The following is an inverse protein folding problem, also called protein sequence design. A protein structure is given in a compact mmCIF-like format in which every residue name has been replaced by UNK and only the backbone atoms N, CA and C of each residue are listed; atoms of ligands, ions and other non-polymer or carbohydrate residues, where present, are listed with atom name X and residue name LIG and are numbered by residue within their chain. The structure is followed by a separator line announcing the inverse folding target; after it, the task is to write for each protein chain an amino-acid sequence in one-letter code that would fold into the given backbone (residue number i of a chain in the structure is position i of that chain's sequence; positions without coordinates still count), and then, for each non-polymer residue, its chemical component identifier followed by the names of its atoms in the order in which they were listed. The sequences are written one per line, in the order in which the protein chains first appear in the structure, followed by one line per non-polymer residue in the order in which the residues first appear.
data_IF_685557282572
#
_entry.id   IF_685557282572
#
_cell.length_a   1.000
_cell.length_b   1.000
_cell.length_c   1.000
_cell.angle_alpha   90.00
_cell.angle_beta   90.00
_cell.angle_gamma   90.00
#
_symmetry.space_group_name_H-M   'P 1'
#
loop_
_entity.id
_entity.type
_entity.pdbx_description
1 polymer ?
#
# COMPACT_ATOMS: atom_id res chain seq x y z
N UNK A 1 13.93 -16.85 -15.21
CA UNK A 1 14.54 -17.34 -13.96
C UNK A 1 13.21 -17.31 -12.94
N UNK A 2 12.58 -18.00 -13.10
CA UNK A 2 11.68 -19.10 -11.92
C UNK A 2 12.54 -18.72 -10.55
N UNK A 3 12.62 -17.58 -9.61
CA UNK A 3 13.05 -17.74 -8.13
C UNK A 3 12.11 -18.46 -7.42
N UNK A 4 12.61 -19.45 -6.61
CA UNK A 4 11.52 -20.25 -5.40
C UNK A 4 11.98 -19.07 -4.32
N UNK A 5 10.98 -18.67 -3.35
CA UNK A 5 10.71 -18.19 -2.36
C UNK A 5 10.58 -18.97 -1.09
N UNK A 6 11.34 -18.90 -0.28
CA UNK A 6 10.81 -19.30 1.18
C UNK A 6 10.88 -18.95 2.56
N UNK A 7 9.35 -18.91 2.61
CA UNK A 7 8.97 -18.07 3.40
C UNK A 7 8.76 -18.78 5.16
N UNK A 8 9.92 -17.69 6.25
CA UNK A 8 9.28 -18.55 7.48
C UNK A 8 7.94 -17.75 8.11
N UNK A 9 7.29 -19.17 8.67
CA UNK A 9 6.15 -18.89 9.65
C UNK A 9 6.49 -17.26 10.72
N UNK A 10 7.78 -16.98 10.84
CA UNK A 10 7.72 -16.12 12.02
C UNK A 10 8.32 -16.64 13.32
N UNK A 11 8.38 -16.15 14.19
CA UNK A 11 8.36 -16.52 15.59
C UNK A 11 6.87 -15.92 16.18
N UNK A 12 6.39 -16.81 17.59
CA UNK A 12 5.75 -16.60 18.22
C UNK A 12 5.47 -15.07 18.62
N UNK A 13 4.38 -14.19 18.78
CA UNK A 13 4.20 -12.81 19.06
C UNK A 13 3.55 -13.31 20.55
N UNK A 14 4.21 -12.92 21.11
CA UNK A 14 3.44 -12.74 22.96
C UNK A 14 2.60 -11.41 23.12
N UNK A 15 1.61 -11.52 23.63
CA UNK A 15 0.45 -10.55 23.50
C UNK A 15 0.81 -9.20 24.38
N UNK A 16 1.97 -9.62 25.55
CA UNK A 16 3.00 -8.12 26.05
C UNK A 16 3.64 -7.71 24.69
N UNK A 17 3.93 -8.53 24.07
CA UNK A 17 4.61 -7.08 22.66
C UNK A 17 3.96 -6.37 21.73
N UNK A 18 2.77 -7.06 21.50
CA UNK A 18 1.43 -6.70 20.50
C UNK A 18 1.30 -5.35 21.77
N UNK A 19 0.29 -5.29 23.13
CA UNK A 19 0.26 -4.14 23.60
C UNK A 19 1.71 -2.81 23.92
N UNK A 20 2.89 -3.61 23.78
CA UNK A 20 3.71 -2.76 24.01
C UNK A 20 4.19 -1.81 22.70
N UNK A 21 3.71 -2.63 21.34
CA UNK A 21 3.33 -2.11 19.91
C UNK A 21 2.81 -1.48 20.31
N UNK A 22 1.65 -1.55 20.58
CA UNK A 22 0.17 -0.26 20.50
C UNK A 22 0.21 0.64 21.20
N UNK A 23 1.33 0.55 22.47
CA UNK A 23 1.71 1.57 23.57
C UNK A 23 2.45 2.67 22.71
N UNK A 24 3.63 1.84 21.72
CA UNK A 24 4.87 3.28 21.28
C UNK A 24 3.99 3.39 20.13
N UNK A 25 3.09 3.18 18.92
CA UNK A 25 2.31 3.58 17.88
C UNK A 25 1.53 4.80 18.89
N UNK A 26 1.52 5.10 20.22
CA UNK A 26 0.58 6.22 20.65
C UNK A 26 1.59 7.80 20.83
N UNK A 27 2.90 7.56 20.83
CA UNK A 27 3.82 8.13 20.39
C UNK A 27 3.58 9.36 19.05
N UNK A 28 3.02 8.67 18.04
CA UNK A 28 3.19 9.07 16.60
C UNK A 28 1.45 10.17 16.77
N UNK A 29 1.56 11.50 16.17
CA UNK A 29 0.93 12.58 15.64
C UNK A 29 0.87 13.47 14.50
N UNK A 30 -0.09 14.49 14.28
CA UNK A 30 -0.56 14.97 13.29
C UNK A 30 0.90 15.16 11.92
N UNK A 31 0.89 14.38 11.43
CA UNK A 31 2.06 15.08 10.18
C UNK A 31 3.05 13.46 10.26
N UNK A 32 3.51 12.93 11.02
CA UNK A 32 3.78 11.66 11.08
C UNK A 32 3.24 10.72 10.44
N UNK A 33 4.17 9.63 9.58
CA UNK A 33 3.76 8.66 8.58
C UNK A 33 3.96 7.66 9.12
N UNK A 34 3.04 7.08 8.87
CA UNK A 34 3.05 5.44 9.42
C UNK A 34 2.55 4.56 8.06
N UNK A 35 3.51 3.68 8.00
CA UNK A 35 3.40 2.40 6.53
C UNK A 35 3.24 0.88 7.83
N UNK A 36 1.79 0.56 6.73
CA UNK A 36 1.37 -0.63 7.36
C UNK A 36 1.91 -1.92 6.03
N UNK A 37 2.90 -2.41 6.09
CA UNK A 37 3.32 -3.30 5.00
C UNK A 37 3.05 -4.56 5.37
N UNK A 38 3.20 -5.78 4.24
CA UNK A 38 3.41 -6.89 4.57
C UNK A 38 2.26 -7.71 4.95
N UNK A 39 2.82 -8.67 4.89
CA UNK A 39 2.14 -10.12 5.56
C UNK A 39 2.01 -10.15 7.17
N UNK A 40 1.26 -10.08 7.83
CA UNK A 40 0.72 -10.78 9.25
C UNK A 40 1.24 -12.13 9.78
N UNK A 41 2.21 -12.45 10.88
CA UNK A 41 2.44 -13.83 10.94
C UNK A 41 0.93 -14.45 11.79
N UNK A 42 0.92 -15.29 11.60
CA UNK A 42 -0.09 -16.74 12.06
C UNK A 42 -0.29 -16.48 13.52
N UNK A 43 0.12 -15.89 14.02
CA UNK A 43 0.62 -15.68 15.88
C UNK A 43 -0.23 -14.50 16.22
N UNK A 44 -0.64 -13.56 15.04
CA UNK A 44 -1.12 -12.33 15.28
C UNK A 44 -2.50 -12.10 14.97
N UNK A 45 -3.08 -11.58 15.36
CA UNK A 45 -4.59 -11.15 15.15
C UNK A 45 -4.85 -10.81 13.66
N UNK A 46 -5.76 -11.48 12.72
CA UNK A 46 -5.63 -11.18 11.42
C UNK A 46 -6.29 -9.55 11.67
N UNK A 47 -6.88 -8.95 12.13
CA UNK A 47 -7.06 -7.72 11.90
C UNK A 47 -6.60 -6.45 13.13
N UNK A 48 -4.81 -6.68 13.00
CA UNK A 48 -3.81 -6.12 13.42
C UNK A 48 -3.82 -4.70 12.76
N UNK A 49 -3.84 -4.64 11.70
CA UNK A 49 -4.19 -3.25 10.80
C UNK A 49 -4.89 -2.49 11.07
N UNK A 50 -6.37 -3.18 11.34
CA UNK A 50 -7.33 -2.46 11.72
C UNK A 50 -7.82 -1.81 13.17
N UNK A 51 -6.82 -2.84 13.78
CA UNK A 51 -6.85 -2.25 15.42
C UNK A 51 -6.12 -1.05 15.51
N UNK A 52 -4.45 -0.84 14.80
CA UNK A 52 -3.76 0.03 15.08
C UNK A 52 -4.63 1.03 13.96
N UNK A 53 -5.14 1.13 13.02
CA UNK A 53 -6.20 2.58 12.68
C UNK A 53 -6.80 2.99 13.46
N UNK A 54 -7.51 1.93 13.89
CA UNK A 54 -8.55 2.54 14.84
C UNK A 54 -7.88 3.52 15.91
N UNK A 55 -7.09 2.97 16.38
CA UNK A 55 -6.21 3.14 17.74
C UNK A 55 -5.39 5.21 17.90
N UNK A 56 -5.52 4.88 16.30
CA UNK A 56 -4.67 6.26 15.55
C UNK A 56 -5.79 7.05 14.74
N UNK A 57 -7.12 6.67 14.83
CA UNK A 57 -7.89 7.63 13.93
C UNK A 57 -7.67 8.85 14.59
N UNK A 58 -8.32 9.23 15.39
CA UNK A 58 -8.19 10.87 15.88
C UNK A 58 -6.88 11.50 16.16
N UNK A 59 -5.63 11.20 15.88
CA UNK A 59 -4.01 11.45 15.53
C UNK A 59 -3.72 12.27 14.66
N UNK A 60 -4.67 12.36 13.32
CA UNK A 60 -4.16 12.95 11.73
C UNK A 60 -2.47 11.78 11.18
N UNK A 61 -2.67 10.98 12.43
CA UNK A 61 -1.15 10.07 11.24
C UNK A 61 -1.57 10.10 9.76
N UNK A 62 -0.58 10.07 8.74
CA UNK A 62 -0.92 10.06 7.51
C UNK A 62 -0.49 8.56 7.18
N UNK A 63 -1.43 7.50 7.26
CA UNK A 63 -1.40 6.03 6.98
C UNK A 63 -1.31 5.43 5.58
N UNK A 64 -0.01 4.59 5.39
CA UNK A 64 -0.15 3.91 3.75
C UNK A 64 -0.30 2.43 4.42
N UNK A 65 -1.25 1.89 3.36
CA UNK A 65 -0.96 0.71 3.90
C UNK A 65 -0.83 -0.03 2.18
N UNK A 66 0.02 -0.98 2.10
CA UNK A 66 0.45 -1.64 1.43
C UNK A 66 0.28 -3.40 1.66
N UNK A 67 -0.78 -3.89 1.66
CA UNK A 67 -1.72 -5.20 2.25
C UNK A 67 -2.24 -6.11 0.87
N UNK A 68 -2.79 -7.13 1.52
CA UNK A 68 -3.50 -7.53 0.36
C UNK A 68 -4.82 -8.07 1.06
N UNK A 69 -6.10 -8.35 0.21
CA UNK A 69 -6.84 -8.87 0.18
C UNK A 69 -7.88 -8.52 1.31
N UNK A 70 -8.18 -9.24 2.26
CA UNK A 70 -9.12 -8.88 3.75
C UNK A 70 -8.25 -7.92 4.43
N UNK A 71 -6.90 -8.03 4.75
CA UNK A 71 -5.91 -6.45 5.16
C UNK A 71 -6.35 -5.17 4.84
N UNK A 72 -6.48 -5.17 3.67
CA UNK A 72 -6.66 -4.40 2.50
C UNK A 72 -7.91 -3.53 3.01
N UNK A 73 -8.53 -4.68 2.81
CA UNK A 73 -10.16 -4.17 2.71
C UNK A 73 -10.95 -3.98 3.83
N UNK A 74 -10.68 -4.47 5.02
CA UNK A 74 -11.04 -4.12 6.42
C UNK A 74 -10.63 -2.80 6.81
N UNK A 75 -9.61 -2.05 6.44
CA UNK A 75 -8.50 -0.68 6.97
C UNK A 75 -9.14 -0.07 6.03
N UNK A 76 -9.79 -0.08 4.72
CA UNK A 76 -10.21 1.18 4.10
C UNK A 76 -11.44 2.13 4.63
N UNK A 77 -12.47 1.37 5.26
CA UNK A 77 -12.94 2.32 6.17
C UNK A 77 -12.57 3.73 7.31
N UNK A 78 -11.57 3.73 7.67
CA UNK A 78 -10.13 4.22 8.31
C UNK A 78 -9.58 5.11 7.26
N UNK A 79 -9.78 5.26 6.18
CA UNK A 79 -9.61 6.28 4.93
C UNK A 79 -7.84 6.54 5.01
N UNK A 80 -7.00 4.86 4.96
CA UNK A 80 -5.97 5.21 4.11
C UNK A 80 -5.61 6.27 3.07
N UNK A 81 -4.18 6.85 3.61
CA UNK A 81 -4.02 8.20 3.04
C UNK A 81 -3.61 7.52 1.18
N UNK A 82 -2.73 6.41 1.43
CA UNK A 82 -2.15 5.51 0.22
C UNK A 82 -2.54 4.15 0.38
N UNK A 83 -3.04 3.59 -0.89
CA UNK A 83 -2.82 1.76 -0.80
C UNK A 83 -2.11 1.54 -1.94
N UNK A 84 -1.72 0.66 -2.05
CA UNK A 84 -0.96 0.47 -3.22
C UNK A 84 -1.23 -1.22 -3.36
N UNK A 85 -2.06 -2.37 -3.67
CA UNK A 85 -2.43 -3.07 -4.46
C UNK A 85 -1.35 -3.44 -6.38
N UNK A 86 -1.02 -4.59 -6.38
CA UNK A 86 -0.81 -4.65 -8.01
C UNK A 86 -2.14 -4.62 -8.56
N UNK A 87 -2.18 -5.53 -10.00
CA UNK A 87 -3.25 -5.15 -10.61
C UNK A 87 -3.79 -6.73 -10.55
N UNK A 88 -3.59 -7.59 -9.82
CA UNK A 88 -3.39 -8.62 -9.97
C UNK A 88 -4.45 -9.31 -8.63
N UNK A 89 -3.63 -8.68 -7.86
CA UNK A 89 -4.36 -8.27 -6.05
C UNK A 89 -6.01 -7.15 -6.54
N UNK A 90 -5.70 -6.24 -7.04
CA UNK A 90 -6.92 -5.12 -7.44
C UNK A 90 -8.10 -6.54 -8.41
N UNK A 91 -7.44 -7.10 -9.49
CA UNK A 91 -8.30 -8.11 -9.94
C UNK A 91 -8.88 -8.96 -9.16
N UNK A 92 -8.23 -9.94 -8.28
CA UNK A 92 -8.96 -11.16 -7.03
C UNK A 92 -10.02 -10.12 -6.02
N UNK A 93 -9.64 -8.76 -5.90
CA UNK A 93 -10.35 -8.38 -4.64
C UNK A 93 -11.83 -8.34 -6.01
N UNK A 94 -11.81 -7.97 -7.08
CA UNK A 94 -13.49 -7.81 -7.57
C UNK A 94 -13.90 -8.92 -8.61
N UNK A 95 -12.66 -9.96 -8.33
CA UNK A 95 -12.82 -11.28 -9.30
C UNK A 95 -13.36 -11.13 -10.95
N UNK A 96 -11.74 -10.33 -11.19
CA UNK A 96 -11.68 -9.77 -12.59
C UNK A 96 -10.19 -9.61 -12.79
N UNK A 97 -10.34 -10.16 -14.70
CA UNK A 97 -8.75 -9.83 -15.22
C UNK A 97 -8.71 -8.42 -15.62
N UNK A 98 -7.23 -8.03 -15.44
CA UNK A 98 -6.96 -6.49 -14.99
C UNK A 98 -5.42 -6.27 -16.12
N UNK A 99 -5.39 -5.99 -16.94
CA UNK A 99 -4.02 -5.97 -18.01
C UNK A 99 -3.76 -5.04 -18.46
N UNK A 100 -4.60 -3.46 -18.70
CA UNK A 100 -4.37 -2.75 -19.13
C UNK A 100 -4.53 -1.15 -18.22
N UNK A 101 -4.36 -0.45 -18.47
CA UNK A 101 -4.28 0.70 -17.61
C UNK A 101 -5.56 1.47 -17.55
N UNK A 102 -6.46 1.11 -18.69
CA UNK A 102 -8.10 1.37 -18.56
C UNK A 102 -8.88 0.39 -17.97
N UNK A 103 -8.21 -1.02 -17.75
CA UNK A 103 -8.92 -1.79 -17.24
C UNK A 103 -8.41 -1.51 -15.79
N UNK A 104 -7.66 -0.85 -15.23
CA UNK A 104 -7.29 -0.34 -13.72
C UNK A 104 -7.90 0.68 -13.02
N UNK A 105 -8.33 1.54 -13.97
CA UNK A 105 -8.56 3.12 -13.35
C UNK A 105 -10.51 2.82 -13.02
N UNK A 106 -10.78 2.16 -13.37
CA UNK A 106 -12.59 2.01 -12.76
C UNK A 106 -12.62 1.50 -11.30
N UNK A 107 -12.04 0.13 -11.11
CA UNK A 107 -11.44 0.03 -9.43
C UNK A 107 -11.13 -0.05 -9.03
N UNK A 108 -9.41 0.71 -9.43
CA UNK A 108 -9.04 1.94 -8.23
C UNK A 108 -9.84 2.93 -7.97
N UNK A 109 -10.88 3.53 -8.74
CA UNK A 109 -11.75 4.17 -7.76
C UNK A 109 -13.14 3.67 -6.88
N UNK A 110 -13.40 2.56 -7.56
CA UNK A 110 -14.73 1.79 -6.59
C UNK A 110 -13.34 1.35 -5.10
N UNK A 111 -12.06 1.28 -4.86
CA UNK A 111 -11.28 1.10 -3.57
C UNK A 111 -11.50 2.43 -3.10
N UNK A 112 -11.32 4.02 -3.82
CA UNK A 112 -11.46 5.07 -3.46
C UNK A 112 -12.92 5.26 -2.71
N UNK A 113 -13.96 4.96 -3.35
CA UNK A 113 -15.42 4.83 -2.88
C UNK A 113 -15.65 4.20 -1.57
N UNK A 114 -15.06 2.88 -1.40
CA UNK A 114 -14.38 2.29 -0.50
C UNK A 114 -13.86 2.92 0.95
N UNK A 115 -13.28 3.89 0.66
CA UNK A 115 -12.57 4.87 1.84
C UNK A 115 -10.89 5.52 1.99
N UNK A 116 -10.39 4.52 0.47
CA UNK A 116 -9.08 4.82 -0.16
C UNK A 116 -9.20 6.60 -0.22
N UNK A 117 -7.96 7.05 0.21
CA UNK A 117 -7.99 8.89 -0.13
C UNK A 117 -7.08 9.06 -1.35
N UNK A 118 -5.88 7.68 -2.03
CA UNK A 118 -5.33 7.77 -2.91
C UNK A 118 -5.25 6.47 -3.29
N UNK A 119 -4.57 5.56 -4.65
CA UNK A 119 -4.75 4.02 -5.17
C UNK A 119 -3.98 4.41 -5.96
N UNK A 120 -2.54 3.61 -5.85
CA UNK A 120 -1.47 3.42 -6.54
C UNK A 120 -2.05 1.90 -7.07
N UNK A 121 -1.49 1.71 -8.16
CA UNK A 121 -1.87 -0.04 -8.55
C UNK A 121 -0.58 0.10 -9.70
N UNK A 122 0.39 -0.78 -8.90
CA UNK A 122 1.64 -1.40 -9.91
C UNK A 122 1.34 -2.55 -10.80
N UNK A 123 1.53 -2.41 -12.34
CA UNK A 123 1.19 -3.47 -13.35
C UNK A 123 2.91 -4.09 -13.33
N UNK A 124 3.87 -4.28 -12.68
CA UNK A 124 5.44 -4.76 -12.90
C UNK A 124 6.04 -4.03 -13.96
N UNK A 125 6.17 -4.40 -15.31
CA UNK A 125 6.67 -3.90 -16.58
C UNK A 125 5.99 -3.07 -17.33
N UNK A 126 4.55 -3.15 -17.09
CA UNK A 126 3.72 -2.17 -17.66
C UNK A 126 3.71 -0.47 -16.74
N UNK A 127 4.34 -0.84 -15.65
CA UNK A 127 4.50 0.82 -14.57
C UNK A 127 3.16 0.62 -13.97
N UNK A 128 2.71 1.50 -13.69
CA UNK A 128 1.42 1.79 -12.72
C UNK A 128 0.78 3.11 -13.07
N UNK A 129 -0.33 2.79 -12.44
CA UNK A 129 -1.33 3.92 -12.21
C UNK A 129 -1.64 4.43 -11.07
N UNK A 130 -1.84 6.07 -10.63
CA UNK A 130 -2.24 6.41 -9.23
C UNK A 130 -3.60 7.28 -10.01
N UNK A 131 -3.92 6.89 -9.16
CA UNK A 131 -5.74 7.92 -8.59
C UNK A 131 -5.74 8.29 -7.69
N UNK A 132 -5.75 9.63 -7.48
CA UNK A 132 -5.37 10.18 -6.44
C UNK A 132 -6.83 11.18 -6.06
N UNK A 133 -7.13 11.96 -4.95
CA UNK A 133 -8.18 12.20 -4.15
C UNK A 133 -8.33 13.61 -4.90
N UNK A 134 -7.95 14.46 -5.47
CA UNK A 134 -7.86 15.31 -6.58
C UNK A 134 -8.71 15.26 -7.38
N UNK A 135 -9.09 13.89 -7.60
CA UNK A 135 -9.64 13.20 -9.19
C UNK A 135 -8.64 12.81 -9.92
N UNK A 136 -7.20 13.47 -10.03
CA UNK A 136 -6.30 12.84 -11.39
C UNK A 136 -6.01 11.43 -11.43
N UNK A 137 -6.11 11.20 -12.60
CA UNK A 137 -5.76 9.43 -13.06
C UNK A 137 -4.24 9.91 -13.97
N UNK A 138 -3.42 9.44 -13.14
CA UNK A 138 -1.74 9.44 -13.96
C UNK A 138 -1.05 8.36 -13.75
N UNK A 139 -0.73 7.58 -15.70
CA UNK A 139 -0.28 6.51 -15.38
C UNK A 139 1.19 6.53 -16.43
N UNK A 140 1.68 5.47 -16.05
CA UNK A 140 3.32 6.03 -16.56
C UNK A 140 3.82 4.28 -16.52
N UNK A 141 4.78 4.20 -17.62
CA UNK A 141 5.59 2.97 -18.06
C UNK A 141 6.52 2.64 -17.06
N UNK A 142 6.73 1.37 -16.63
CA UNK A 142 7.95 1.02 -16.20
C UNK A 142 9.40 1.63 -16.39
N UNK A 143 10.36 2.48 -15.77
CA UNK A 143 11.78 2.83 -16.65
C UNK A 143 12.48 1.76 -16.80
N UNK A 144 12.64 0.79 -15.65
CA UNK A 144 13.20 -0.36 -16.28
C UNK A 144 13.19 -0.68 -17.40
N UNK A 145 14.22 -1.26 -18.00
CA UNK A 145 14.04 -2.47 -19.18
C UNK A 145 14.48 -3.94 -19.18
N UNK A 146 15.07 -4.34 -18.43
CA UNK A 146 15.56 -5.44 -17.51
C UNK A 146 15.33 -5.45 -15.98
N UNK A 147 14.59 -6.03 -15.87
CA UNK A 147 14.11 -6.90 -14.15
C UNK A 147 15.05 -7.66 -13.96
N UNK A 148 16.09 -7.75 -13.04
CA UNK A 148 16.73 -8.74 -12.74
C UNK A 148 15.92 -9.51 -11.36
N UNK A 149 15.49 -8.21 -10.35
CA UNK A 149 14.61 -9.14 -9.45
C UNK A 149 13.40 -8.06 -8.71
N UNK A 150 12.24 -9.01 -8.59
CA UNK A 150 11.22 -7.98 -8.43
C UNK A 150 10.88 -7.82 -6.59
N UNK A 151 11.85 -8.54 -6.11
CA UNK A 151 11.75 -8.57 -4.52
C UNK A 151 11.79 -7.20 -4.11
N UNK A 152 11.12 -6.32 -3.33
CA UNK A 152 11.50 -5.38 -2.36
C UNK A 152 10.60 -4.03 -3.09
N UNK A 153 10.71 -4.55 -5.38
CA UNK A 153 10.07 -3.21 -6.31
C UNK A 153 9.05 -2.81 -5.39
N UNK A 154 7.95 -3.48 -5.31
CA UNK A 154 6.29 -2.53 -3.79
C UNK A 154 7.08 -1.92 -2.61
N UNK A 155 7.88 -1.96 -2.13
CA UNK A 155 8.13 -1.44 -0.62
C UNK A 155 9.16 0.01 -1.27
N UNK A 156 9.90 -0.28 -2.36
CA UNK A 156 10.65 1.09 -3.22
C UNK A 156 9.92 1.76 -3.59
N UNK A 157 8.36 1.51 -3.83
CA UNK A 157 8.08 2.12 -4.73
C UNK A 157 7.21 2.91 -3.59
N UNK A 158 6.68 2.70 -2.66
CA UNK A 158 6.30 3.56 -1.59
C UNK A 158 6.90 4.14 -1.14
N UNK A 159 8.28 4.02 -0.65
CA UNK A 159 9.14 4.94 -0.18
C UNK A 159 9.57 5.87 -1.17
N UNK A 160 9.62 6.01 -2.54
CA UNK A 160 9.39 6.57 -3.41
C UNK A 160 8.66 7.19 -3.90
N UNK A 161 7.00 7.07 -3.27
CA UNK A 161 5.78 7.58 -3.36
C UNK A 161 6.01 8.65 -2.19
N UNK A 162 6.22 8.17 -0.73
CA UNK A 162 6.60 9.24 0.51
C UNK A 162 7.39 10.28 0.44
N UNK A 163 8.47 9.91 -0.33
CA UNK A 163 9.70 10.76 -0.74
C UNK A 163 9.55 12.10 -1.50
N UNK A 164 8.82 11.59 -2.49
CA UNK A 164 8.33 12.93 -3.44
C UNK A 164 7.05 13.48 -2.94
N UNK A 165 5.92 12.86 -2.28
CA UNK A 165 4.96 13.77 -1.58
C UNK A 165 5.63 14.13 -0.33
N UNK A 166 6.70 14.03 0.40
CA UNK A 166 7.10 15.23 1.07
C UNK A 166 7.63 16.09 1.04
N UNK A 167 8.54 15.92 -0.30
CA UNK A 167 9.34 16.91 -0.85
C UNK A 167 8.62 18.01 -1.53
N UNK A 168 7.76 17.64 -2.51
CA UNK A 168 6.71 18.79 -3.43
C UNK A 168 5.05 18.91 -2.84
N UNK A 169 4.58 17.89 -2.43
CA UNK A 169 3.17 17.97 -1.84
C UNK A 169 2.64 17.73 -3.19
N UNK A 170 2.74 17.06 -4.11
CA UNK A 170 2.53 17.14 -5.52
C UNK A 170 2.19 15.52 -5.88
N UNK A 171 1.25 15.40 -6.48
CA UNK A 171 1.22 14.05 -6.55
C UNK A 171 1.66 12.91 -7.63
N UNK A 172 1.63 14.16 -9.20
CA UNK A 172 2.69 13.32 -9.96
C UNK A 172 3.63 13.54 -10.16
N UNK A 173 4.42 14.60 -8.94
CA UNK A 173 6.05 14.21 -8.40
C UNK A 173 5.94 12.99 -7.61
N UNK A 174 5.50 12.34 -6.71
CA UNK A 174 5.65 11.59 -5.99
C UNK A 174 5.10 10.21 -6.53
N UNK A 175 4.04 10.19 -7.47
CA UNK A 175 4.23 9.17 -8.59
C UNK A 175 5.11 8.87 -9.24
N UNK A 176 5.89 10.09 -9.80
CA UNK A 176 6.83 9.53 -10.57
C UNK A 176 7.97 9.05 -9.96
N UNK A 177 8.12 9.57 -9.00
CA UNK A 177 9.73 8.73 -7.77
C UNK A 177 9.00 7.80 -7.71
N UNK A 178 7.90 7.15 -7.15
CA UNK A 178 7.28 6.19 -6.78
C UNK A 178 7.70 5.02 -8.37
N UNK A 179 7.25 5.22 -9.07
CA UNK A 179 7.79 4.73 -10.50
C UNK A 179 9.51 4.30 -10.41
N UNK A 180 10.27 5.57 -10.38
CA UNK A 180 11.69 5.14 -10.63
C UNK A 180 11.92 4.44 -9.24
N UNK A 181 11.51 4.38 -8.39
CA UNK A 181 12.52 3.41 -7.46
C UNK A 181 11.60 1.89 -7.41
N UNK A 182 10.87 1.80 -7.89
CA UNK A 182 10.09 0.25 -7.38
C UNK A 182 10.44 -0.67 -8.66
#
# INVERSE_FOLDING_TARGET
IDGTEINGQGPDIPKEQLDMLMERLMVLKEGDILVLAGSIPATMPSDIYEQIMEKLYDRKVTIIVDATKDLLLNVLKYHPFLIKPNHHELGEIFDVELSEWDDVVPYAKKLQEMGAVNVLVSMGGKGGVLVSDDGRVVATKATATVVKNSVGAGDSSVAGFIAGWLEKKNYDYAFSMAMATG
#
